data_IF_367697303794
#
_entry.id   IF_367697303794
#
_cell.length_a   1.000
_cell.length_b   1.000
_cell.length_c   1.000
_cell.angle_alpha   90.00
_cell.angle_beta   90.00
_cell.angle_gamma   90.00
#
_symmetry.space_group_name_H-M   'P 1'
#
loop_
_entity.id
_entity.type
_entity.pdbx_description
1 polymer ?
#
# COMPACT_ATOMS: atom_id res chain seq x y z
N UNK A 1 7.37 22.28 6.44
CA UNK A 1 5.99 21.98 5.20
C UNK A 1 5.95 21.19 4.19
N UNK A 2 7.61 20.16 3.95
CA UNK A 2 7.47 18.92 3.54
C UNK A 2 6.66 17.80 3.74
N UNK A 3 7.12 17.52 5.38
CA UNK A 3 6.45 16.30 5.96
C UNK A 3 4.68 16.01 5.63
N UNK A 4 3.87 18.13 5.51
CA UNK A 4 2.69 17.62 5.76
C UNK A 4 1.92 17.52 3.93
N UNK A 5 2.98 17.50 2.77
CA UNK A 5 2.30 17.11 1.61
C UNK A 5 2.42 15.70 1.16
N UNK A 6 3.89 15.41 1.43
CA UNK A 6 4.22 13.66 1.77
C UNK A 6 2.63 13.05 2.12
N UNK A 7 2.17 13.24 3.52
CA UNK A 7 1.28 11.99 4.44
C UNK A 7 0.15 12.31 3.96
N UNK A 8 -0.38 13.72 3.24
CA UNK A 8 -1.72 14.11 2.79
C UNK A 8 -1.77 13.25 1.53
N UNK A 9 -0.70 12.88 0.54
CA UNK A 9 -0.95 12.90 -0.70
C UNK A 9 -1.23 11.22 -0.85
N UNK A 10 -0.22 10.72 0.42
CA UNK A 10 0.16 9.36 0.79
C UNK A 10 -1.68 8.47 1.59
N UNK A 11 -2.60 9.66 2.49
CA UNK A 11 -3.51 9.05 2.12
C UNK A 11 -4.74 9.59 1.66
N UNK A 12 -4.46 10.22 0.34
CA UNK A 12 -5.26 10.36 -0.55
C UNK A 12 -5.11 8.91 -1.51
N UNK A 13 -3.82 8.30 -1.88
CA UNK A 13 -3.42 7.14 -2.48
C UNK A 13 -4.24 5.71 -1.50
N UNK A 14 -4.58 5.98 -0.50
CA UNK A 14 -4.51 4.45 -0.12
C UNK A 14 -5.77 4.05 -0.87
N UNK A 15 -7.08 4.41 -0.66
CA UNK A 15 -7.75 3.66 -1.73
C UNK A 15 -7.64 3.56 -3.06
N UNK A 16 -6.84 4.31 -3.70
CA UNK A 16 -6.36 3.91 -5.57
C UNK A 16 -5.98 2.36 -5.34
N UNK A 17 -4.33 2.00 -4.28
CA UNK A 17 -4.35 0.76 -3.86
C UNK A 17 -5.19 -0.47 -4.32
N UNK A 18 -6.46 -0.21 -2.95
CA UNK A 18 -7.59 -1.34 -3.11
C UNK A 18 -8.31 -1.35 -4.50
N UNK A 19 -8.44 -0.37 -5.39
CA UNK A 19 -9.04 -0.13 -6.79
C UNK A 19 -8.49 -1.39 -7.78
N UNK A 20 -7.09 -0.74 -7.58
CA UNK A 20 -5.75 -1.59 -8.26
C UNK A 20 -5.85 -3.11 -8.40
N UNK A 21 -5.99 -3.28 -6.71
CA UNK A 21 -6.48 -4.86 -6.15
C UNK A 21 -7.79 -5.33 -7.06
N UNK A 22 -8.57 -4.62 -6.57
CA UNK A 22 -9.90 -5.31 -7.38
C UNK A 22 -10.11 -4.91 -9.04
N UNK A 23 -9.02 -4.07 -9.52
CA UNK A 23 -9.85 -4.01 -10.89
C UNK A 23 -8.16 -5.41 -11.72
N UNK A 24 -7.40 -5.80 -10.98
CA UNK A 24 -6.46 -6.76 -11.26
C UNK A 24 -6.72 -7.85 -10.63
N UNK A 25 -7.46 -8.06 -9.51
CA UNK A 25 -7.92 -9.95 -9.18
C UNK A 25 -8.84 -10.33 -9.89
N UNK A 26 -8.75 -11.43 -10.34
CA UNK A 26 -9.49 -12.67 -10.81
C UNK A 26 -10.25 -13.01 -9.78
N UNK A 27 -10.77 -12.36 -9.11
CA UNK A 27 -12.19 -13.37 -8.23
C UNK A 27 -13.18 -12.12 -8.31
N UNK A 28 -14.17 -12.65 -7.94
CA UNK A 28 -15.63 -11.67 -7.03
C UNK A 28 -15.00 -10.95 -5.91
N UNK A 29 -15.58 -10.01 -5.68
CA UNK A 29 -15.20 -8.99 -4.80
C UNK A 29 -15.03 -9.80 -2.73
N UNK A 30 -15.94 -10.72 -2.47
CA UNK A 30 -16.27 -10.97 -1.41
C UNK A 30 -14.82 -12.24 -1.42
N UNK A 31 -14.44 -12.89 -2.60
CA UNK A 31 -13.09 -13.68 -2.76
C UNK A 31 -12.19 -12.87 -2.69
N UNK A 32 -11.79 -11.88 -3.22
CA UNK A 32 -10.71 -10.71 -3.60
C UNK A 32 -10.57 -9.59 -1.61
N UNK A 33 -11.86 -9.66 -1.21
CA UNK A 33 -11.62 -9.16 0.17
C UNK A 33 -11.36 -10.65 1.57
N UNK A 34 -11.50 -11.91 1.37
CA UNK A 34 -11.15 -12.87 2.10
C UNK A 34 -9.40 -13.21 1.51
N UNK A 35 -9.20 -12.99 0.32
CA UNK A 35 -7.64 -13.13 0.00
C UNK A 35 -6.72 -12.30 0.97
N UNK A 36 -6.94 -10.50 0.78
CA UNK A 36 -6.79 -9.61 1.59
C UNK A 36 -6.75 -9.82 2.70
N UNK A 37 -7.45 -10.23 3.64
CA UNK A 37 -8.05 -10.34 4.79
C UNK A 37 -6.92 -11.76 5.36
N UNK A 38 -6.91 -12.84 4.58
CA UNK A 38 -6.09 -14.07 5.02
C UNK A 38 -4.74 -14.11 4.66
N UNK A 39 -4.19 -12.96 3.81
CA UNK A 39 -2.95 -12.93 3.47
C UNK A 39 -2.15 -11.77 4.53
N UNK A 40 -3.38 -11.17 4.84
CA UNK A 40 -3.16 -9.92 6.17
C UNK A 40 -2.35 -11.05 7.39
N UNK A 41 -3.44 -11.51 7.12
CA UNK A 41 -3.14 -12.39 8.73
C UNK A 41 -1.72 -13.45 8.82
N UNK A 42 -1.21 -14.36 7.70
CA UNK A 42 -0.65 -14.99 7.60
C UNK A 42 1.06 -14.43 6.99
N UNK A 43 0.92 -13.00 6.64
CA UNK A 43 1.92 -11.96 6.12
C UNK A 43 2.15 -11.10 7.47
N UNK A 44 1.62 -11.20 8.23
CA UNK A 44 1.83 -10.91 9.53
C UNK A 44 1.91 -8.75 9.16
N UNK A 45 0.89 -8.66 8.31
CA UNK A 45 0.80 -7.36 7.88
C UNK A 45 -0.24 -6.40 8.44
N UNK A 46 -0.62 -7.18 9.43
CA UNK A 46 -1.86 -6.69 10.31
C UNK A 46 -2.80 -7.58 11.18
N UNK A 47 -4.11 -7.65 11.71
CA UNK A 47 -4.62 -8.41 12.26
C UNK A 47 -6.60 -7.79 11.86
N UNK A 48 -6.53 -8.44 10.76
CA UNK A 48 -8.22 -8.22 10.99
C UNK A 48 -8.96 -8.65 11.86
N UNK A 49 -9.79 -7.79 12.40
CA UNK A 49 -10.90 -8.59 13.48
C UNK A 49 -11.69 -9.11 13.02
N UNK A 50 -12.14 -9.22 11.75
CA UNK A 50 -13.19 -9.83 11.00
C UNK A 50 -12.53 -10.18 9.78
N UNK A 51 -12.96 -10.87 8.79
CA UNK A 51 -13.18 -10.98 7.68
C UNK A 51 -14.40 -10.39 6.87
N UNK A 52 -13.55 -9.37 5.69
CA UNK A 52 -14.34 -8.13 5.57
C UNK A 52 -15.38 -9.06 4.16
N UNK A 53 -16.50 -8.21 4.16
CA UNK A 53 -17.16 -9.08 2.48
C UNK A 53 -16.35 -7.80 1.47
N UNK A 54 -16.90 -8.16 0.28
CA UNK A 54 -16.66 -7.32 -1.07
C UNK A 54 -17.10 -5.89 -0.60
N UNK A 55 -18.51 -6.15 -0.19
CA UNK A 55 -18.82 -4.65 0.04
C UNK A 55 -17.81 -3.67 0.74
N UNK A 56 -17.54 -4.65 1.79
CA UNK A 56 -16.33 -3.64 2.27
C UNK A 56 -15.21 -2.90 1.72
N UNK A 57 -14.62 -4.03 1.43
CA UNK A 57 -13.70 -3.89 -0.02
C UNK A 57 -14.04 -2.73 -1.07
N UNK A 58 -15.37 -3.03 -1.33
CA UNK A 58 -15.88 -1.70 -2.62
C UNK A 58 -15.80 -0.67 -1.75
N UNK A 59 -16.52 -0.04 -0.38
CA UNK A 59 -16.35 0.88 -0.04
C UNK A 59 -15.05 1.53 0.42
N UNK A 60 -13.96 0.60 0.88
CA UNK A 60 -12.63 1.54 1.42
C UNK A 60 -11.56 1.56 -0.27
N UNK A 61 -12.47 1.18 -1.06
CA UNK A 61 -11.89 1.56 -2.63
C UNK A 61 -12.53 3.23 -3.11
N UNK A 62 -13.65 3.25 -2.16
CA UNK A 62 -14.29 4.49 -2.64
C UNK A 62 -13.81 5.76 -1.62
N UNK A 63 -13.32 5.24 -0.20
CA UNK A 63 -12.90 5.91 0.91
C UNK A 63 -12.11 7.28 0.85
N UNK A 64 -12.74 8.39 0.90
CA UNK A 64 -11.97 9.54 0.87
C UNK A 64 -11.47 10.08 2.25
N UNK A 65 -12.35 9.71 3.47
CA UNK A 65 -12.04 10.00 4.68
C UNK A 65 -11.16 9.41 5.61
N UNK A 66 -10.60 8.24 5.31
CA UNK A 66 -9.35 7.19 6.02
C UNK A 66 -10.30 6.34 6.71
N UNK A 67 -11.44 6.04 6.82
CA UNK A 67 -11.80 4.94 7.71
C UNK A 67 -11.60 3.70 7.95
N UNK A 68 -10.80 3.17 6.40
CA UNK A 68 -10.18 2.00 6.11
C UNK A 68 -9.64 1.24 7.07
N UNK A 69 -9.27 -0.02 7.23
CA UNK A 69 -8.12 -0.40 7.82
C UNK A 69 -6.40 -0.46 7.55
N UNK A 70 -5.15 0.26 8.20
CA UNK A 70 -4.63 0.37 7.52
C UNK A 70 -3.55 -1.24 6.55
N UNK A 71 -4.37 -2.10 7.52
CA UNK A 71 -3.64 -3.56 7.29
C UNK A 71 -4.16 -3.74 5.73
N UNK A 72 -5.22 -3.14 5.18
CA UNK A 72 -5.90 -3.55 3.87
C UNK A 72 -5.16 -2.92 2.72
N UNK A 73 -5.29 -1.54 2.61
CA UNK A 73 -3.59 -0.62 1.60
C UNK A 73 -2.29 -2.11 1.82
N UNK A 74 -1.49 -2.06 3.58
CA UNK A 74 -0.34 -2.35 2.84
C UNK A 74 -0.67 -4.54 2.36
N UNK A 75 -1.92 -4.81 2.81
CA UNK A 75 -1.67 -6.30 2.32
C UNK A 75 -1.89 -6.37 0.87
N UNK A 76 -2.81 -5.41 -0.04
CA UNK A 76 -3.02 -5.12 -1.42
C UNK A 76 -1.49 -4.56 -1.83
N UNK A 77 -0.96 -4.13 -1.02
CA UNK A 77 0.77 -3.61 -2.22
C UNK A 77 1.54 -5.10 -1.83
N UNK A 78 1.51 -5.12 -0.63
CA UNK A 78 2.35 -6.64 -1.14
C UNK A 78 1.44 -8.01 -1.99
N UNK A 79 0.32 -7.97 -2.49
CA UNK A 79 0.18 -8.52 -3.46
C UNK A 79 0.07 -8.11 -4.80
N UNK A 80 0.02 -6.98 -4.81
CA UNK A 80 0.00 -6.44 -6.23
C UNK A 80 1.91 -6.22 -6.59
N UNK A 81 2.79 -6.57 -5.94
CA UNK A 81 4.10 -6.35 -5.98
C UNK A 81 4.33 -8.20 -6.15
N UNK A 82 3.86 -8.77 -6.34
CA UNK A 82 4.07 -9.94 -6.48
C UNK A 82 3.34 -10.66 -7.97
N UNK A 83 1.94 -9.33 -8.75
CA UNK A 83 1.59 -10.38 -9.73
C UNK A 83 2.03 -9.87 -10.76
N UNK A 84 2.10 -11.51 -12.02
CA UNK A 84 2.55 -11.32 -13.40
C UNK A 84 2.25 -9.75 -14.19
N UNK A 85 1.45 -9.44 -13.50
CA UNK A 85 0.79 -8.12 -14.28
C UNK A 85 1.80 -6.82 -14.07
N UNK A 86 2.54 -6.99 -13.49
CA UNK A 86 3.76 -5.47 -13.05
C UNK A 86 2.67 -4.11 -12.90
N UNK A 87 1.74 -4.48 -12.22
CA UNK A 87 1.01 -3.04 -11.88
C UNK A 87 2.34 -2.09 -11.10
N UNK A 88 2.18 -0.84 -11.92
CA UNK A 88 2.65 0.11 -11.34
C UNK A 88 1.37 1.35 -10.99
N UNK A 89 2.06 2.48 -10.09
CA UNK A 89 1.11 2.88 -9.36
C UNK A 89 0.44 4.14 -11.11
N UNK A 90 -0.54 4.56 -10.54
CA UNK A 90 -1.33 5.64 -11.64
C UNK A 90 -1.19 6.88 -11.42
N UNK A 91 -0.95 7.27 -10.37
CA UNK A 91 -0.75 8.69 -9.83
C UNK A 91 0.47 8.73 -8.53
N UNK A 92 0.65 10.27 -8.62
CA UNK A 92 1.81 10.53 -7.42
C UNK A 92 1.02 10.23 -6.03
N UNK A 93 -0.25 9.95 -5.59
CA UNK A 93 -0.73 10.30 -4.29
C UNK A 93 -0.82 8.25 -4.23
N UNK A 94 -1.17 7.78 -5.14
CA UNK A 94 -1.08 5.89 -5.04
C UNK A 94 0.51 5.68 -5.01
N UNK A 95 1.61 6.31 -5.65
CA UNK A 95 2.92 6.16 -5.97
C UNK A 95 3.45 6.66 -4.29
N UNK A 96 2.50 6.88 -3.28
CA UNK A 96 2.92 7.77 -1.95
C UNK A 96 2.72 6.61 -1.11
N UNK A 97 1.11 6.25 -1.22
CA UNK A 97 0.59 5.32 -0.76
C UNK A 97 1.40 3.87 -0.69
N UNK A 98 1.77 3.92 -2.25
CA UNK A 98 2.41 2.14 -2.09
C UNK A 98 3.79 2.57 -1.13
N UNK A 99 4.50 3.58 -1.51
CA UNK A 99 5.85 3.87 -0.91
C UNK A 99 5.87 3.48 0.43
N UNK A 100 4.80 3.97 1.15
CA UNK A 100 4.60 4.25 2.48
C UNK A 100 4.38 2.50 3.26
N UNK A 101 3.51 1.93 2.33
CA UNK A 101 3.01 0.43 2.71
C UNK A 101 3.94 -0.18 2.63
N UNK A 102 4.64 -0.25 1.34
CA UNK A 102 6.22 -1.11 1.25
C UNK A 102 7.06 -0.65 2.83
N UNK A 103 7.46 0.00 2.73
CA UNK A 103 8.38 0.73 4.26
C UNK A 103 7.47 0.08 5.20
N UNK A 104 6.41 0.14 4.95
CA UNK A 104 5.40 -0.37 6.77
C UNK A 104 5.06 -2.09 6.84
N UNK A 105 5.70 -2.33 5.44
CA UNK A 105 5.37 -4.37 5.32
C UNK A 105 7.28 -4.64 5.50
N UNK A 106 8.05 -4.27 5.52
CA UNK A 106 9.17 -4.77 5.85
C UNK A 106 10.43 -3.96 6.57
N UNK A 107 10.85 -4.62 7.20
CA UNK A 107 12.59 -3.25 8.01
C UNK A 107 13.13 -3.19 6.46
N UNK A 108 13.66 -2.11 6.65
CA UNK A 108 15.04 -1.96 6.14
C UNK A 108 16.40 -1.02 6.73
N UNK A 109 17.56 -1.27 6.18
CA UNK A 109 18.97 -0.87 7.02
C UNK A 109 18.82 0.59 6.45
N UNK A 110 18.55 0.69 5.27
CA UNK A 110 18.82 2.13 4.35
C UNK A 110 17.51 2.21 2.93
N UNK A 111 17.63 3.38 2.72
CA UNK A 111 16.75 3.51 1.95
C UNK A 111 17.52 2.60 0.57
N UNK A 112 18.32 2.98 0.03
CA UNK A 112 19.53 2.11 -1.20
C UNK A 112 18.37 0.77 -0.99
N UNK A 113 18.57 -0.06 0.43
CA UNK A 113 18.09 -1.58 -0.05
C UNK A 113 16.70 -1.67 0.37
N UNK A 114 15.77 -0.76 0.69
CA UNK A 114 14.22 -0.71 0.51
C UNK A 114 14.10 -0.70 -1.34
N UNK A 115 14.87 0.45 -2.04
CA UNK A 115 14.62 0.33 -3.14
C UNK A 115 15.08 -0.77 -4.18
N UNK A 116 16.02 -1.25 -3.62
CA UNK A 116 17.19 -2.11 -4.23
C UNK A 116 15.92 -3.63 -4.03
N UNK A 117 15.27 -3.70 -2.78
CA UNK A 117 14.28 -4.86 -2.81
C UNK A 117 12.66 -4.76 -3.32
N UNK A 118 12.79 -3.73 -4.04
CA UNK A 118 11.65 -3.50 -4.49
C UNK A 118 12.16 -4.43 -6.16
N UNK A 119 10.34 -5.21 -6.92
CA UNK A 119 10.47 -5.41 -7.98
C UNK A 119 11.27 -4.38 -9.03
N UNK A 120 11.79 -5.05 -10.06
CA UNK A 120 12.66 -3.85 -11.37
C UNK A 120 11.93 -2.95 -11.75
N UNK A 121 10.41 -3.34 -12.15
CA UNK A 121 9.46 -2.24 -12.65
C UNK A 121 9.05 -1.35 -11.72
N UNK A 122 9.19 -1.40 -10.15
CA UNK A 122 8.99 -0.60 -9.73
C UNK A 122 9.98 0.47 -9.03
N UNK A 123 11.06 -0.07 -9.22
CA UNK A 123 12.23 0.62 -8.80
C UNK A 123 11.97 2.51 -9.42
N UNK A 124 12.01 2.38 -10.81
CA UNK A 124 11.95 4.14 -11.28
C UNK A 124 10.09 4.71 -10.91
N UNK A 125 9.34 4.00 -11.25
CA UNK A 125 8.18 4.67 -10.56
C UNK A 125 8.14 5.37 -9.05
N UNK A 126 8.50 4.47 -8.39
CA UNK A 126 8.40 4.83 -7.12
C UNK A 126 9.80 5.62 -6.31
N UNK A 127 10.52 5.53 -7.44
CA UNK A 127 12.14 6.62 -6.71
C UNK A 127 11.50 7.34 -5.86
N UNK A 128 10.95 8.85 -6.64
CA UNK A 128 11.04 9.96 -5.79
C UNK A 128 10.15 9.95 -4.58
N UNK A 129 8.85 8.71 -5.05
CA UNK A 129 8.15 8.56 -3.23
C UNK A 129 8.60 7.68 -2.36
N UNK A 130 9.05 7.00 -2.92
CA UNK A 130 10.25 6.14 -1.62
C UNK A 130 11.32 6.91 -0.89
N UNK A 131 11.64 7.87 -1.61
CA UNK A 131 12.39 9.17 -0.92
C UNK A 131 12.03 9.76 -0.05
N UNK A 132 10.39 10.33 -0.23
CA UNK A 132 9.81 11.08 0.50
C UNK A 132 9.40 9.91 1.57
N UNK A 133 8.87 9.02 1.27
CA UNK A 133 8.48 8.42 2.52
C UNK A 133 9.51 7.80 3.25
N UNK A 134 10.34 7.43 2.90
CA UNK A 134 12.12 7.72 4.07
C UNK A 134 12.42 8.53 4.98
N UNK A 135 12.44 9.84 4.19
CA UNK A 135 12.61 11.07 4.44
C UNK A 135 11.15 11.22 5.77
N UNK A 136 10.16 11.16 5.74
CA UNK A 136 9.18 11.35 6.64
C UNK A 136 8.94 9.55 7.80
N UNK A 137 9.86 9.05 7.57
CA UNK A 137 9.89 7.88 8.12
C UNK A 137 11.00 8.17 9.65
N UNK A 138 12.06 8.82 8.91
CA UNK A 138 13.19 9.02 9.92
C UNK A 138 12.78 10.37 10.60
N UNK A 139 12.11 11.37 10.10
CA UNK A 139 11.52 12.30 10.49
C UNK A 139 10.91 12.04 11.95
N UNK A 140 9.86 11.13 11.90
CA UNK A 140 9.12 10.18 13.08
C UNK A 140 9.91 9.55 14.09
N UNK A 141 11.24 9.07 13.71
CA UNK A 141 12.09 8.60 14.70
C UNK A 141 12.82 9.28 15.77
N UNK A 142 13.29 10.73 15.04
CA UNK A 142 13.70 11.76 15.68
C UNK A 142 13.27 12.49 16.94
N UNK A 143 12.04 12.34 16.95
CA UNK A 143 11.29 12.80 17.97
C UNK A 143 10.95 12.06 19.61
#
# INVERSE_FOLDING_TARGET
MAQNDFYTRMRAGLAALLRQWRSLGQADADQLALILAETARVAKLGTPDATPSGRDLERWSDDTEGTMPLWAPRTAVFLLNQMPARPTPQSDEEACAWAYCWLKNRAFDSQEAARAALPAHLQAPLEQALDAAWRDQQGLRLI
#
